data_IF_574595346592
#
_entry.id   IF_574595346592
#
_cell.length_a   1.000
_cell.length_b   1.000
_cell.length_c   1.000
_cell.angle_alpha   90.00
_cell.angle_beta   90.00
_cell.angle_gamma   90.00
#
_symmetry.space_group_name_H-M   'P 1'
#
loop_
_entity.id
_entity.type
_entity.pdbx_description
1 polymer ?
#
# COMPACT_ATOMS: atom_id res chain seq x y z
N UNK A 1 0.63 -2.67 24.59
CA UNK A 1 0.45 -3.56 23.52
C UNK A 1 -0.55 -4.47 23.18
N UNK A 2 -1.07 -5.01 22.83
CA UNK A 2 -2.26 -6.00 22.72
C UNK A 2 -1.31 -7.17 22.04
N UNK A 3 -0.87 -8.28 22.51
CA UNK A 3 -0.75 -9.71 22.09
C UNK A 3 -1.41 -10.11 20.85
N UNK A 4 -0.49 -9.92 19.70
CA UNK A 4 -0.95 -10.34 18.25
C UNK A 4 -1.80 -11.45 18.56
N UNK A 5 -2.53 -12.57 17.79
CA UNK A 5 -2.76 -14.09 17.78
C UNK A 5 -1.37 -14.26 16.92
N UNK A 6 -1.23 -15.53 17.71
CA UNK A 6 -0.36 -16.32 16.29
C UNK A 6 -0.63 -16.74 15.27
N UNK A 7 -0.01 -16.89 14.21
CA UNK A 7 -0.41 -17.32 12.56
C UNK A 7 -1.00 -18.20 12.57
N UNK A 8 -0.79 -19.55 13.12
CA UNK A 8 -1.16 -20.67 13.35
C UNK A 8 -2.41 -20.73 14.13
N UNK A 9 -2.82 -20.26 15.89
CA UNK A 9 -3.94 -20.05 15.90
C UNK A 9 -5.13 -19.47 14.98
N UNK A 10 -4.60 -18.39 14.43
CA UNK A 10 -5.59 -17.62 13.14
C UNK A 10 -6.09 -18.73 12.54
N UNK A 11 -5.33 -19.48 11.53
CA UNK A 11 -5.56 -20.78 10.75
C UNK A 11 -6.48 -21.63 11.36
N UNK A 12 -6.12 -22.16 12.74
CA UNK A 12 -7.00 -22.63 13.25
C UNK A 12 -8.61 -22.33 13.53
N UNK A 13 -8.44 -20.78 13.97
CA UNK A 13 -9.95 -19.87 13.88
C UNK A 13 -10.59 -20.23 12.60
N UNK A 14 -9.86 -19.70 11.47
CA UNK A 14 -10.58 -19.97 9.81
C UNK A 14 -11.18 -21.07 9.80
N UNK A 15 -10.20 -21.90 9.61
CA UNK A 15 -10.54 -23.31 9.65
C UNK A 15 -12.01 -23.91 10.61
N UNK A 16 -12.16 -23.46 12.31
CA UNK A 16 -13.29 -23.82 12.34
C UNK A 16 -14.39 -22.84 11.93
N UNK A 17 -14.51 -21.69 11.84
CA UNK A 17 -15.41 -20.89 11.16
C UNK A 17 -15.54 -21.37 10.00
N UNK A 18 -15.09 -22.03 8.99
CA UNK A 18 -15.74 -22.40 7.34
C UNK A 18 -15.67 -23.31 7.57
N UNK A 19 -15.95 -24.61 9.03
CA UNK A 19 -16.19 -25.89 8.90
C UNK A 19 -17.25 -26.38 9.51
N UNK A 20 -17.92 -27.03 8.83
CA UNK A 20 -20.04 -27.23 8.66
C UNK A 20 -20.09 -27.97 10.14
N UNK A 21 -19.25 -27.82 11.17
CA UNK A 21 -19.56 -28.38 13.00
C UNK A 21 -19.82 -26.61 13.44
N UNK A 22 -21.72 -26.46 13.73
CA UNK A 22 -21.41 -25.46 14.66
C UNK A 22 -21.27 -25.73 15.74
N UNK A 23 -19.61 -24.73 15.82
CA UNK A 23 -19.00 -24.55 16.76
C UNK A 23 -19.44 -22.82 18.04
N UNK A 24 -19.87 -23.02 18.91
CA UNK A 24 -19.93 -22.08 19.38
C UNK A 24 -18.77 -21.00 19.76
N UNK A 25 -19.02 -19.59 20.02
CA UNK A 25 -17.79 -19.04 19.75
C UNK A 25 -17.24 -19.06 21.01
N UNK A 26 -17.46 -19.85 22.71
CA UNK A 26 -16.61 -19.69 23.48
C UNK A 26 -16.05 -21.44 23.36
N UNK A 27 -16.09 -22.39 22.92
CA UNK A 27 -15.56 -23.46 22.03
C UNK A 27 -14.47 -23.27 21.60
N UNK A 28 -14.73 -22.42 20.61
CA UNK A 28 -13.82 -21.91 19.61
C UNK A 28 -12.58 -21.36 20.19
N UNK A 29 -13.08 -20.44 21.02
CA UNK A 29 -11.78 -19.55 22.22
C UNK A 29 -11.21 -20.48 22.84
N UNK A 30 -12.02 -21.40 23.51
CA UNK A 30 -11.02 -22.38 24.05
C UNK A 30 -10.44 -23.29 23.39
N UNK A 31 -10.43 -23.71 22.42
CA UNK A 31 -9.36 -24.36 21.76
C UNK A 31 -8.48 -23.81 20.87
N UNK A 32 -8.82 -22.60 20.64
CA UNK A 32 -7.92 -21.63 20.00
C UNK A 32 -6.55 -21.02 21.12
N UNK A 33 -6.95 -21.36 22.42
CA UNK A 33 -6.91 -20.14 23.60
C UNK A 33 -6.51 -19.20 23.66
N UNK A 34 -8.01 -17.94 22.92
CA UNK A 34 -7.74 -17.07 22.78
C UNK A 34 -9.26 -16.60 23.32
N UNK A 35 -9.26 -14.58 23.48
CA UNK A 35 -10.39 -14.40 23.73
C UNK A 35 -11.99 -14.32 22.83
N UNK A 36 -12.96 -14.71 23.63
CA UNK A 36 -14.00 -14.84 22.83
C UNK A 36 -13.76 -13.64 21.70
N UNK A 37 -13.57 -12.36 22.05
CA UNK A 37 -13.84 -10.94 21.44
C UNK A 37 -12.61 -10.98 20.45
N UNK A 38 -11.74 -11.77 20.25
CA UNK A 38 -11.02 -12.14 19.14
C UNK A 38 -11.40 -13.19 17.75
N UNK A 39 -12.48 -13.92 18.61
CA UNK A 39 -13.25 -15.08 17.37
C UNK A 39 -14.17 -13.69 16.82
N UNK A 40 -14.74 -12.84 17.83
CA UNK A 40 -15.89 -12.26 17.09
C UNK A 40 -15.46 -10.98 16.05
N UNK A 41 -13.82 -11.15 16.53
CA UNK A 41 -13.03 -9.91 15.73
C UNK A 41 -12.77 -10.54 14.32
N UNK A 42 -12.41 -11.85 14.10
CA UNK A 42 -12.22 -12.13 13.11
C UNK A 42 -13.57 -13.16 11.92
N UNK A 43 -14.64 -13.20 12.59
CA UNK A 43 -15.46 -13.23 12.13
C UNK A 43 -15.80 -12.13 11.06
N UNK A 44 -15.83 -10.99 12.51
CA UNK A 44 -16.20 -9.56 11.57
C UNK A 44 -15.36 -9.51 10.30
N UNK A 45 -13.86 -9.33 10.16
CA UNK A 45 -13.55 -9.53 9.18
C UNK A 45 -13.64 -10.11 7.93
N UNK A 46 -13.65 -11.51 8.55
CA UNK A 46 -14.03 -12.80 7.39
C UNK A 46 -15.60 -12.77 6.24
N UNK A 47 -16.47 -11.64 7.47
CA UNK A 47 -17.54 -11.47 6.80
C UNK A 47 -17.31 -9.58 6.08
N UNK A 48 -16.39 -8.83 6.60
CA UNK A 48 -16.37 -7.32 5.54
C UNK A 48 -15.59 -7.96 4.40
N UNK A 49 -14.40 -8.41 4.54
CA UNK A 49 -13.58 -8.60 3.90
C UNK A 49 -13.22 -9.83 2.78
N UNK A 50 -13.99 -10.83 3.52
CA UNK A 50 -13.43 -12.10 2.73
C UNK A 50 -12.39 -13.20 3.25
N UNK A 51 -11.94 -12.20 4.14
CA UNK A 51 -10.52 -12.75 4.58
C UNK A 51 -10.07 -12.30 6.19
N UNK A 52 -9.45 -13.05 7.16
CA UNK A 52 -9.37 -12.82 8.33
C UNK A 52 -7.78 -11.09 8.13
N UNK A 53 -7.36 -11.17 7.58
CA UNK A 53 -6.33 -10.11 7.38
C UNK A 53 -7.48 -9.12 6.72
N UNK A 54 -7.79 -8.11 6.74
CA UNK A 54 -7.90 -6.58 6.07
C UNK A 54 -6.85 -6.59 4.83
N UNK A 55 -7.58 -5.86 3.90
CA UNK A 55 -6.80 -5.38 3.00
C UNK A 55 -5.44 -4.29 3.52
N UNK A 56 -4.65 -3.87 3.04
CA UNK A 56 -3.49 -3.37 3.60
C UNK A 56 -3.55 -1.78 3.18
N UNK A 57 -4.44 -1.15 4.10
CA UNK A 57 -4.64 0.29 3.48
C UNK A 57 -3.13 1.14 3.87
N UNK A 58 -2.41 1.37 3.00
CA UNK A 58 -1.69 2.66 3.00
C UNK A 58 -1.59 3.54 4.11
N UNK A 59 -1.43 3.79 5.14
CA UNK A 59 -0.92 5.09 5.95
C UNK A 59 -1.73 5.87 5.55
N UNK A 60 -2.42 7.01 6.16
CA UNK A 60 -2.33 8.57 5.72
C UNK A 60 -2.77 9.27 4.37
N UNK A 61 -2.39 10.22 4.37
CA UNK A 61 -3.58 10.85 3.05
C UNK A 61 -2.88 10.58 1.59
N UNK A 62 -3.97 10.33 0.56
CA UNK A 62 -3.88 10.35 -0.57
C UNK A 62 -2.40 10.93 -1.60
N UNK A 63 -1.95 10.59 -2.43
CA UNK A 63 -0.92 11.52 -2.74
C UNK A 63 -1.41 11.95 -4.14
N UNK A 64 -1.02 13.66 -3.78
CA UNK A 64 -1.93 14.42 -4.89
C UNK A 64 -0.98 14.22 -6.17
N UNK A 65 0.14 13.62 -6.16
CA UNK A 65 0.55 13.03 -7.35
C UNK A 65 0.26 11.55 -7.82
N UNK A 66 -0.67 11.45 -8.47
CA UNK A 66 -1.16 10.31 -9.00
C UNK A 66 -0.15 9.31 -9.74
N UNK A 67 -0.38 8.22 -9.80
CA UNK A 67 0.91 6.97 -10.63
C UNK A 67 1.03 7.47 -12.13
N UNK A 68 -0.41 7.60 -12.60
CA UNK A 68 -0.32 8.21 -14.07
C UNK A 68 0.32 9.67 -14.34
N UNK A 69 0.47 10.73 -13.39
CA UNK A 69 1.02 11.61 -13.48
C UNK A 69 2.61 11.44 -13.15
N UNK A 70 3.34 10.43 -12.37
CA UNK A 70 4.53 9.63 -12.09
C UNK A 70 4.96 9.42 -13.85
N UNK A 71 4.28 8.96 -14.30
CA UNK A 71 4.52 7.95 -15.78
C UNK A 71 4.80 9.00 -16.81
N UNK A 72 3.86 9.55 -17.00
CA UNK A 72 4.09 11.30 -17.67
C UNK A 72 5.05 11.57 -17.84
N UNK A 73 5.39 11.99 -15.89
CA UNK A 73 6.61 12.82 -15.72
C UNK A 73 7.88 12.03 -16.29
N UNK A 74 7.90 10.82 -16.05
CA UNK A 74 9.07 10.23 -16.48
C UNK A 74 9.12 10.07 -17.98
N UNK A 75 8.29 9.90 -18.71
CA UNK A 75 8.51 10.37 -20.09
C UNK A 75 9.13 11.79 -20.82
N UNK A 76 8.42 12.88 -19.70
CA UNK A 76 9.06 14.13 -19.94
C UNK A 76 10.46 14.01 -19.41
N UNK A 77 10.72 13.50 -18.16
CA UNK A 77 12.29 13.24 -17.87
C UNK A 77 13.30 12.79 -18.66
N UNK A 78 12.48 11.26 -19.56
CA UNK A 78 13.75 10.90 -20.53
C UNK A 78 14.13 11.43 -21.80
N UNK A 79 13.27 12.31 -22.26
CA UNK A 79 13.76 13.85 -23.12
C UNK A 79 14.79 14.84 -22.38
N UNK A 80 13.95 15.72 -21.29
CA UNK A 80 15.26 16.14 -20.35
C UNK A 80 15.47 15.73 -19.16
N UNK A 81 16.46 14.75 -19.18
CA UNK A 81 17.33 14.79 -18.23
C UNK A 81 17.90 15.43 -17.13
N UNK A 82 17.54 15.83 -15.83
CA UNK A 82 17.55 16.91 -15.16
C UNK A 82 16.91 18.30 -15.01
N UNK A 83 15.79 17.98 -15.47
CA UNK A 83 14.95 18.99 -14.83
C UNK A 83 14.58 19.13 -13.64
N UNK A 84 14.69 20.64 -12.94
CA UNK A 84 14.32 20.98 -11.74
C UNK A 84 13.34 20.28 -10.91
N UNK A 85 12.88 20.51 -9.58
CA UNK A 85 11.72 20.29 -9.04
C UNK A 85 10.31 21.02 -9.76
N UNK A 86 11.24 22.74 -9.64
CA UNK A 86 9.62 23.71 -10.01
C UNK A 86 9.69 23.56 -11.73
N UNK A 87 10.51 22.62 -12.51
CA UNK A 87 9.97 22.73 -13.61
C UNK A 87 8.73 21.27 -13.38
N UNK A 88 9.57 20.04 -13.39
CA UNK A 88 8.25 18.98 -12.88
C UNK A 88 7.28 20.01 -12.41
N UNK A 89 7.19 20.26 -11.57
CA UNK A 89 6.03 20.97 -10.88
C UNK A 89 5.01 21.70 -11.71
N UNK A 90 5.66 22.59 -12.79
CA UNK A 90 4.93 23.52 -13.82
C UNK A 90 4.77 22.13 -14.88
N UNK A 91 5.28 21.62 -15.19
CA UNK A 91 4.87 20.30 -15.90
C UNK A 91 3.19 20.04 -15.71
N UNK A 92 3.95 19.18 -14.28
CA UNK A 92 2.66 18.91 -13.81
C UNK A 92 1.16 19.59 -13.39
N UNK A 93 1.30 20.46 -13.70
CA UNK A 93 0.13 22.12 -13.66
C UNK A 93 -0.18 22.16 -15.13
N UNK A 94 0.87 22.47 -16.12
CA UNK A 94 0.40 22.32 -17.30
C UNK A 94 -0.21 21.19 -18.13
N UNK A 95 -0.22 20.00 -17.69
CA UNK A 95 -0.68 18.79 -18.38
C UNK A 95 -1.99 18.31 -16.97
N UNK A 96 -1.72 18.67 -16.27
CA UNK A 96 -2.93 18.30 -15.28
C UNK A 96 -3.71 18.87 -14.47
N UNK A 97 -3.30 20.09 -14.12
CA UNK A 97 -4.09 21.23 -13.68
C UNK A 97 -3.79 21.10 -12.28
N UNK A 98 -2.68 20.33 -11.51
CA UNK A 98 -1.95 20.45 -10.62
C UNK A 98 -1.04 20.51 -10.54
N UNK A 99 -0.44 21.37 -9.02
CA UNK A 99 0.33 22.35 -8.49
C UNK A 99 0.95 21.65 -7.47
N UNK A 100 1.61 20.50 -7.40
CA UNK A 100 2.06 19.70 -6.37
C UNK A 100 3.75 20.90 -5.74
N UNK A 101 3.87 20.65 -4.29
CA UNK A 101 4.91 21.02 -3.50
C UNK A 101 5.90 20.37 -4.27
N UNK A 102 7.33 20.99 -4.41
CA UNK A 102 8.53 20.13 -4.27
C UNK A 102 8.76 19.04 -3.67
N UNK A 103 8.52 18.82 -2.83
CA UNK A 103 8.60 18.09 -1.75
C UNK A 103 7.73 16.91 -1.72
N UNK A 104 6.08 17.18 -2.24
CA UNK A 104 5.35 16.16 -2.52
C UNK A 104 5.97 15.21 -3.85
N UNK A 105 6.83 16.02 -4.91
CA UNK A 105 7.19 15.28 -6.09
C UNK A 105 8.16 14.69 -5.27
N UNK A 106 8.95 14.69 -4.91
CA UNK A 106 10.04 14.09 -4.40
C UNK A 106 9.99 13.25 -3.45
N UNK A 107 8.52 13.28 -2.80
CA UNK A 107 8.13 11.74 -2.19
C UNK A 107 7.64 10.95 -3.31
N UNK A 108 6.59 11.21 -4.11
CA UNK A 108 6.50 10.32 -4.82
C UNK A 108 6.79 9.88 -5.80
N UNK A 109 8.28 10.68 -6.35
CA UNK A 109 9.48 9.73 -6.92
C UNK A 109 10.59 9.13 -6.11
N UNK A 110 10.61 9.00 -5.00
CA UNK A 110 11.24 8.52 -3.76
C UNK A 110 9.92 6.91 -3.43
N UNK A 111 8.81 6.88 -3.70
CA UNK A 111 7.98 5.93 -3.35
C UNK A 111 8.49 4.83 -5.07
N UNK A 112 8.33 5.32 -5.90
CA UNK A 112 8.97 4.87 -7.16
C UNK A 112 10.20 4.13 -7.14
N UNK A 113 11.28 4.74 -6.24
CA UNK A 113 12.21 4.09 -6.29
C UNK A 113 13.22 5.01 -7.01
N UNK A 114 12.52 6.20 -7.34
CA UNK A 114 13.39 7.37 -8.43
C UNK A 114 14.11 8.13 -7.79
N UNK A 115 15.61 7.88 -7.62
CA UNK A 115 16.77 8.83 -6.91
C UNK A 115 17.80 10.10 -7.81
N UNK A 116 17.71 11.05 -7.54
CA UNK A 116 18.93 12.08 -8.39
C UNK A 116 19.62 10.77 -8.88
N UNK A 117 20.47 9.96 -8.71
CA UNK A 117 21.21 9.23 -9.60
C UNK A 117 20.77 8.07 -10.52
N UNK A 118 19.67 7.63 -9.79
CA UNK A 118 18.91 6.80 -11.55
C UNK A 118 18.68 7.36 -12.74
N UNK A 119 18.13 8.94 -12.04
CA UNK A 119 18.10 10.20 -12.97
C UNK A 119 19.52 10.14 -14.17
N UNK A 120 20.47 10.19 -13.93
CA UNK A 120 21.96 10.00 -14.31
C UNK A 120 22.31 8.54 -14.89
N UNK A 121 21.95 7.93 -14.88
CA UNK A 121 22.30 6.54 -15.13
C UNK A 121 21.14 5.83 -16.12
N UNK A 122 19.98 6.58 -16.64
CA UNK A 122 18.80 5.71 -17.29
C UNK A 122 19.59 6.69 -19.15
N UNK A 123 19.76 7.47 -19.23
CA UNK A 123 20.56 8.09 -20.02
C UNK A 123 21.77 7.02 -21.13
N UNK A 124 22.23 6.29 -20.23
CA UNK A 124 23.66 5.26 -20.57
C UNK A 124 23.25 3.99 -21.21
N UNK A 125 22.14 3.95 -20.46
CA UNK A 125 21.31 2.38 -20.68
C UNK A 125 20.55 2.79 -21.73
N UNK A 126 20.14 3.80 -22.87
CA UNK A 126 19.57 3.78 -24.35
C UNK A 126 20.76 4.00 -25.11
N UNK A 127 21.88 3.74 -25.81
CA UNK A 127 22.61 3.70 -26.59
C UNK A 127 22.49 2.38 -27.29
N UNK A 128 22.13 1.61 -28.58
CA UNK A 128 21.86 0.64 -29.24
C UNK A 128 23.58 -0.11 -29.14
#
# INVERSE_FOLDING_TARGET
MARNLNPEQRKMIVHMINSKKRLTTSQMAKLAKCTERSITNIRKKMRLFGSPNPPKIPPGRALIVTSVMLDTLYDYLAKIPGLYLEGMAKFLWDEFNVLPSPSSIQRALSRVGWTKKTARQKPKEQKP
#
